data_IF_168976079279
#
_entry.id   IF_168976079279
#
_cell.length_a   1.000
_cell.length_b   1.000
_cell.length_c   1.000
_cell.angle_alpha   90.00
_cell.angle_beta   90.00
_cell.angle_gamma   90.00
#
_symmetry.space_group_name_H-M   'P 1'
#
loop_
_entity.id
_entity.type
_entity.pdbx_description
1 polymer ?
#
# COMPACT_ATOMS: atom_id res chain seq x y z
N UNK A 1 15.88 10.07 -16.11
CA UNK A 1 17.20 10.59 -16.81
C UNK A 1 17.01 11.89 -17.41
N UNK A 2 15.67 12.11 -18.04
CA UNK A 2 15.11 13.43 -18.64
C UNK A 2 14.02 14.36 -17.16
N UNK A 3 14.10 13.98 -16.45
CA UNK A 3 12.81 15.16 -15.15
C UNK A 3 12.00 15.40 -15.42
N UNK A 4 11.59 14.79 -16.68
CA UNK A 4 10.02 14.78 -17.06
C UNK A 4 9.13 13.88 -16.15
N UNK A 5 9.23 13.70 -14.98
CA UNK A 5 8.71 12.18 -14.33
C UNK A 5 7.66 13.76 -13.76
N UNK A 6 6.41 13.46 -13.36
CA UNK A 6 5.64 13.61 -12.94
C UNK A 6 6.01 13.85 -11.13
N UNK A 7 6.31 14.52 -10.31
CA UNK A 7 6.44 15.07 -9.21
C UNK A 7 5.82 16.00 -8.73
N UNK A 8 5.63 15.32 -6.85
CA UNK A 8 5.02 16.62 -6.79
C UNK A 8 6.15 17.42 -5.93
N UNK A 9 6.05 18.73 -5.20
CA UNK A 9 6.98 19.50 -4.49
C UNK A 9 7.39 19.01 -3.22
N UNK A 10 8.92 18.60 -2.51
CA UNK A 10 9.44 17.89 -1.88
C UNK A 10 8.78 18.30 -0.23
N UNK A 11 8.26 19.63 -0.28
CA UNK A 11 7.64 20.05 0.76
C UNK A 11 6.20 19.85 1.10
N UNK A 12 5.66 19.16 0.14
CA UNK A 12 4.57 19.04 -0.02
C UNK A 12 3.85 17.33 0.30
N UNK A 13 2.95 17.42 1.42
CA UNK A 13 2.63 15.62 1.25
C UNK A 13 1.41 14.97 0.47
N UNK A 14 1.99 13.81 0.27
CA UNK A 14 1.09 12.88 -1.04
C UNK A 14 -0.63 13.37 -1.10
N UNK A 15 -1.61 13.71 -1.70
CA UNK A 15 -2.58 13.03 -1.34
C UNK A 15 -2.95 11.64 -1.19
N UNK A 16 -3.11 11.47 0.31
CA UNK A 16 -4.26 10.28 0.86
C UNK A 16 -5.11 9.93 0.30
N UNK A 17 -5.88 8.75 -0.48
CA UNK A 17 -7.05 8.39 -0.63
C UNK A 17 -7.95 6.62 0.35
N UNK A 18 -8.47 7.39 0.91
CA UNK A 18 -9.33 6.03 1.46
C UNK A 18 -10.13 5.47 0.81
N UNK A 19 -10.42 3.89 0.41
CA UNK A 19 -11.17 3.20 -0.18
C UNK A 19 -11.77 2.20 0.85
N UNK A 20 -13.05 3.31 1.12
CA UNK A 20 -13.90 2.54 2.26
C UNK A 20 -15.07 2.10 1.88
N UNK A 21 -15.36 0.79 2.77
CA UNK A 21 -17.13 0.13 2.50
C UNK A 21 -17.42 -0.63 3.38
N UNK A 22 -18.34 -0.29 3.99
CA UNK A 22 -18.90 -1.13 5.50
C UNK A 22 -19.78 -2.91 4.88
N UNK A 23 -19.64 -3.49 3.93
CA UNK A 23 -19.61 -4.67 3.84
C UNK A 23 -18.40 -5.64 3.57
N UNK A 24 -18.16 -6.84 4.00
CA UNK A 24 -17.77 -7.61 3.17
C UNK A 24 -17.76 -7.81 1.66
N UNK A 25 -16.72 -8.13 1.07
CA UNK A 25 -17.16 -8.41 -0.81
C UNK A 25 -17.44 -7.44 -1.50
N UNK A 26 -17.43 -6.28 -1.30
CA UNK A 26 -17.78 -5.35 -1.91
C UNK A 26 -16.67 -4.35 -2.88
N UNK A 27 -16.02 -5.41 -3.23
CA UNK A 27 -14.84 -4.74 -3.97
C UNK A 27 -13.89 -3.77 -3.93
N UNK A 28 -13.39 -3.85 -2.29
CA UNK A 28 -12.58 -2.24 -2.27
C UNK A 28 -11.54 -2.70 -2.22
N UNK A 29 -10.77 -3.92 -1.70
CA UNK A 29 -9.31 -4.41 -2.57
C UNK A 29 -9.45 -4.24 -4.01
N UNK A 30 -10.26 -4.95 -5.00
CA UNK A 30 -9.93 -4.50 -6.35
C UNK A 30 -10.05 -2.93 -6.55
N UNK A 31 -10.71 -2.26 -6.34
CA UNK A 31 -11.12 -0.72 -6.82
C UNK A 31 -9.40 -0.42 -5.76
N UNK A 32 -9.09 -0.70 -4.75
CA UNK A 32 -7.74 -0.46 -4.46
C UNK A 32 -6.47 -0.29 -5.35
N UNK A 33 -6.38 -2.21 -5.52
CA UNK A 33 -5.35 -2.24 -6.63
C UNK A 33 -5.46 -1.69 -7.79
N UNK A 34 -6.67 -1.37 -8.68
CA UNK A 34 -6.78 -0.99 -9.98
C UNK A 34 -6.46 0.35 -9.98
N UNK A 35 -6.70 0.92 -8.71
CA UNK A 35 -6.85 2.65 -8.98
C UNK A 35 -5.12 3.06 -8.64
N UNK A 36 -4.70 2.33 -8.03
CA UNK A 36 -3.38 2.07 -7.78
C UNK A 36 -2.43 2.09 -8.87
N UNK A 37 -2.74 0.94 -9.36
CA UNK A 37 -2.02 0.29 -10.86
C UNK A 37 -2.66 1.98 -12.04
N UNK A 38 -3.48 1.82 -11.87
CA UNK A 38 -3.92 2.71 -13.41
C UNK A 38 -3.42 4.41 -12.92
N UNK A 39 -3.33 5.29 -11.69
CA UNK A 39 -2.43 6.23 -11.10
C UNK A 39 -0.46 5.77 -11.13
N UNK A 40 -0.27 4.27 -10.74
CA UNK A 40 1.34 4.07 -11.65
C UNK A 40 1.41 4.59 -12.94
N UNK A 41 0.61 3.46 -13.89
CA UNK A 41 0.88 3.78 -15.13
C UNK A 41 0.72 5.24 -16.04
N UNK A 42 -0.16 5.91 -15.10
CA UNK A 42 -0.25 7.81 -15.39
C UNK A 42 1.35 8.07 -15.12
N UNK A 43 2.21 7.42 -14.60
CA UNK A 43 3.57 7.94 -14.26
C UNK A 43 3.90 8.65 -12.53
N UNK A 44 2.86 8.25 -11.83
CA UNK A 44 2.77 9.09 -10.71
C UNK A 44 3.29 7.70 -9.72
N UNK A 45 3.75 8.35 -8.58
CA UNK A 45 4.08 7.87 -7.43
C UNK A 45 3.54 7.45 -6.58
N UNK A 46 2.95 6.01 -6.63
CA UNK A 46 1.92 5.75 -5.82
C UNK A 46 2.39 4.47 -4.36
N UNK A 47 1.67 4.76 -3.39
CA UNK A 47 2.08 3.45 -2.82
C UNK A 47 0.90 3.27 -2.14
N UNK A 48 0.22 1.84 -2.65
CA UNK A 48 -0.87 0.93 -1.73
C UNK A 48 -0.80 0.77 -0.47
N UNK A 49 -1.40 0.73 0.30
CA UNK A 49 -1.27 0.67 1.78
C UNK A 49 -2.51 -0.44 2.12
N UNK A 50 -2.17 -1.55 2.20
CA UNK A 50 -3.31 -3.06 2.92
C UNK A 50 -3.09 -3.00 4.28
N UNK A 51 -3.46 -1.90 4.80
CA UNK A 51 -3.66 -2.33 6.70
C UNK A 51 -4.67 -2.87 7.19
N UNK A 52 -4.60 -4.08 7.71
CA UNK A 52 -5.37 -4.70 8.54
C UNK A 52 -6.38 -6.09 7.18
N UNK A 53 -5.68 -5.98 6.69
CA UNK A 53 -6.38 -7.31 5.90
C UNK A 53 -5.29 -8.38 5.74
N UNK A 54 -5.79 -9.47 6.68
CA UNK A 54 -5.04 -10.66 7.02
C UNK A 54 -4.86 -11.46 5.90
N UNK A 55 -5.68 -11.50 5.00
CA UNK A 55 -5.61 -12.16 3.72
C UNK A 55 -4.51 -11.70 2.78
N UNK A 56 -4.30 -10.71 2.79
CA UNK A 56 -2.65 -9.91 2.34
C UNK A 56 -3.04 -10.32 0.93
N UNK A 57 -4.28 -9.93 0.01
CA UNK A 57 -5.04 -9.95 -0.95
C UNK A 57 -4.42 -8.86 -2.10
N UNK A 58 -4.39 -8.15 -1.60
CA UNK A 58 -3.54 -6.74 -2.49
C UNK A 58 -2.01 -6.87 -2.35
N UNK A 59 -1.40 -7.31 -1.66
CA UNK A 59 -0.11 -7.81 -1.57
C UNK A 59 -0.01 -9.38 -2.89
N UNK A 60 -0.79 -9.98 -3.18
CA UNK A 60 -0.66 -10.83 -4.23
C UNK A 60 -1.01 -10.52 -5.04
N UNK A 61 -1.67 -9.41 -5.53
CA UNK A 61 -1.79 -8.94 -6.29
C UNK A 61 -0.40 -8.29 -7.06
N UNK A 62 0.24 -7.98 -6.15
CA UNK A 62 1.95 -7.61 -6.43
C UNK A 62 3.08 -8.58 -6.40
N UNK A 63 2.39 -9.65 -6.59
CA UNK A 63 3.60 -11.01 -6.70
C UNK A 63 4.13 -11.16 -5.14
N UNK A 64 3.45 -11.43 -4.31
CA UNK A 64 4.01 -11.02 -2.44
C UNK A 64 3.04 -12.61 -2.10
N UNK A 65 3.42 -13.72 -1.96
CA UNK A 65 2.51 -14.59 -1.54
C UNK A 65 2.87 -14.73 -0.03
N UNK A 66 1.73 -14.09 0.96
CA UNK A 66 1.84 -13.55 2.03
C UNK A 66 2.45 -14.78 3.01
N UNK A 67 1.78 -15.74 3.01
CA UNK A 67 2.70 -17.27 3.43
C UNK A 67 3.83 -17.54 3.67
N UNK A 68 4.36 -16.96 2.32
CA UNK A 68 5.90 -17.29 1.98
C UNK A 68 6.80 -15.93 1.97
N UNK A 69 6.57 -14.97 2.11
CA UNK A 69 7.26 -13.70 1.65
C UNK A 69 7.40 -12.66 2.54
N UNK A 70 5.92 -12.69 3.29
CA UNK A 70 6.03 -11.42 4.36
C UNK A 70 5.69 -12.14 5.85
N UNK A 71 6.79 -12.01 6.65
CA UNK A 71 6.60 -12.50 7.84
C UNK A 71 6.40 -11.48 9.07
N UNK A 72 6.00 -11.58 10.55
CA UNK A 72 5.20 -11.04 11.42
C UNK A 72 6.32 -9.56 11.60
N UNK A 73 7.21 -9.43 11.05
CA UNK A 73 8.31 -8.20 11.58
C UNK A 73 8.25 -7.07 10.23
N UNK A 74 7.59 -7.89 9.03
CA UNK A 74 7.08 -7.33 7.82
C UNK A 74 5.82 -6.36 7.55
N UNK A 75 5.02 -6.61 8.74
CA UNK A 75 4.02 -6.56 8.86
C UNK A 75 3.37 -5.19 9.86
N UNK A 76 2.12 -4.72 10.14
CA UNK A 76 1.89 -3.27 11.36
C UNK A 76 1.76 -4.13 12.52
N UNK A 77 2.47 -5.45 13.02
CA UNK A 77 2.27 -5.83 14.37
C UNK A 77 3.04 -5.32 15.22
N UNK A 78 5.12 -5.13 14.69
CA UNK A 78 5.79 -4.77 15.66
C UNK A 78 5.34 -2.83 15.90
N UNK A 79 4.58 -2.12 14.90
CA UNK A 79 4.14 -0.87 15.49
C UNK A 79 3.12 -1.09 16.38
N UNK A 80 1.75 -2.47 16.21
CA UNK A 80 1.19 -2.28 17.30
C UNK A 80 1.69 -2.79 18.89
N UNK A 81 2.90 -3.12 18.97
CA UNK A 81 3.64 -3.84 19.71
C UNK A 81 3.62 -2.65 20.44
N UNK A 82 4.49 -1.92 19.92
CA UNK A 82 5.51 -0.85 20.23
C UNK A 82 6.54 -0.74 20.26
N UNK A 83 7.31 -2.08 19.21
CA UNK A 83 8.44 -2.50 19.11
C UNK A 83 8.93 -1.63 18.17
N UNK A 84 8.13 -0.28 17.66
CA UNK A 84 8.65 0.50 16.50
C UNK A 84 7.85 1.94 16.73
N UNK A 85 8.60 2.66 16.15
CA UNK A 85 7.63 3.90 16.32
C UNK A 85 6.95 4.41 15.37
N UNK A 86 7.32 3.79 13.80
CA UNK A 86 6.35 4.04 13.02
C UNK A 86 6.78 2.40 11.76
N UNK A 87 5.85 2.85 10.53
CA UNK A 87 5.81 1.91 9.92
C UNK A 87 6.57 1.60 8.72
N UNK A 88 7.32 2.40 8.57
CA UNK A 88 8.23 2.55 6.94
C UNK A 88 8.93 1.32 7.11
N UNK A 89 9.34 0.42 7.95
CA UNK A 89 10.07 -0.69 7.54
C UNK A 89 8.98 -2.19 6.95
N UNK A 90 7.16 -1.34 6.59
CA UNK A 90 7.08 -2.67 6.34
C UNK A 90 6.92 -2.60 4.86
N UNK A 91 7.25 -1.26 4.42
CA UNK A 91 7.13 -1.12 2.77
C UNK A 91 7.88 -1.70 2.06
N UNK A 92 7.58 -2.73 1.26
CA UNK A 92 8.21 -3.68 0.17
C UNK A 92 8.35 -2.97 -1.49
#
# INVERSE_FOLDING_TARGET
VFGTRLRRAEDVFPPVIGVAAHKGGVYKTSVSVHLDQDLALKGLRVLLVEGNDPQGTASMYHGWVPDLHIHAEDTLLPFYLGEKDDVTYAIK
#
